data_IF_471282707522
#
_entry.id   IF_471282707522
#
_cell.length_a   1.000
_cell.length_b   1.000
_cell.length_c   1.000
_cell.angle_alpha   90.00
_cell.angle_beta   90.00
_cell.angle_gamma   90.00
#
_symmetry.space_group_name_H-M   'P 1'
#
loop_
_entity.id
_entity.type
_entity.pdbx_description
1 polymer ?
#
# COMPACT_ATOMS: atom_id res chain seq x y z
N UNK A 1 9.13 -14.74 -29.20
CA UNK A 1 8.59 -13.40 -28.04
C UNK A 1 10.21 -12.94 -27.20
N UNK A 2 10.12 -11.87 -27.52
CA UNK A 2 11.03 -11.50 -26.37
C UNK A 2 11.04 -11.19 -25.13
N UNK A 3 12.03 -11.36 -24.03
CA UNK A 3 11.27 -10.94 -22.60
C UNK A 3 10.56 -9.74 -22.40
N UNK A 4 10.73 -8.74 -23.59
CA UNK A 4 9.77 -7.83 -23.14
C UNK A 4 8.45 -7.85 -23.18
N UNK A 5 7.78 -8.73 -24.52
CA UNK A 5 6.72 -9.01 -24.45
C UNK A 5 5.79 -10.27 -23.53
N UNK A 6 6.82 -10.41 -22.81
CA UNK A 6 6.31 -11.31 -21.57
C UNK A 6 5.72 -10.28 -20.41
N UNK A 7 6.47 -9.37 -20.57
CA UNK A 7 6.16 -8.26 -19.05
C UNK A 7 5.06 -7.39 -19.86
N UNK A 8 4.53 -7.29 -20.55
CA UNK A 8 3.43 -6.47 -21.15
C UNK A 8 2.17 -7.01 -20.35
N UNK A 9 1.93 -8.43 -19.91
CA UNK A 9 1.30 -9.28 -20.10
C UNK A 9 0.96 -9.22 -18.42
N UNK A 10 1.87 -9.09 -17.68
CA UNK A 10 2.21 -9.56 -16.05
C UNK A 10 1.56 -8.36 -15.46
N UNK A 11 0.92 -8.72 -14.37
CA UNK A 11 0.21 -7.83 -13.44
C UNK A 11 1.09 -8.16 -11.99
N UNK A 12 1.50 -6.77 -11.39
CA UNK A 12 2.15 -6.51 -10.13
C UNK A 12 1.18 -6.16 -9.17
N UNK A 13 1.10 -6.68 -8.36
CA UNK A 13 0.60 -6.17 -6.73
C UNK A 13 1.26 -6.40 -5.71
N UNK A 14 1.11 -6.11 -5.03
CA UNK A 14 1.95 -5.26 -3.30
C UNK A 14 1.25 -4.95 -2.06
N UNK A 15 1.42 -5.17 -1.19
CA UNK A 15 1.04 -4.88 0.12
C UNK A 15 1.65 -3.64 0.79
N UNK A 16 1.58 -2.75 1.16
CA UNK A 16 2.27 -1.88 1.81
C UNK A 16 1.81 -0.94 3.13
N UNK A 17 2.90 -1.24 4.58
CA UNK A 17 2.03 -0.44 5.57
C UNK A 17 2.56 0.73 5.26
N UNK A 18 2.15 1.50 5.36
CA UNK A 18 2.37 3.27 5.61
C UNK A 18 1.98 3.84 7.23
N UNK A 19 3.55 4.03 7.86
CA UNK A 19 3.16 4.47 9.06
C UNK A 19 2.92 6.06 9.35
N UNK A 20 1.99 6.47 10.00
CA UNK A 20 1.75 8.04 10.31
C UNK A 20 2.58 8.09 10.77
N UNK A 21 3.64 7.34 11.62
CA UNK A 21 4.61 8.23 12.78
C UNK A 21 6.25 8.18 11.71
N UNK A 22 6.34 8.15 10.42
CA UNK A 22 7.38 7.94 9.64
C UNK A 22 8.46 9.16 10.22
N UNK A 23 10.21 8.53 10.12
CA UNK A 23 10.78 9.51 10.40
C UNK A 23 11.91 10.45 9.44
N UNK A 24 10.22 11.09 8.33
CA UNK A 24 10.24 11.95 7.35
C UNK A 24 10.63 13.00 7.93
N UNK A 25 10.74 13.81 9.21
CA UNK A 25 11.89 14.49 9.24
C UNK A 25 10.81 16.15 10.11
N UNK A 26 9.35 16.14 10.61
CA UNK A 26 8.95 17.01 10.75
C UNK A 26 8.07 16.51 11.60
N UNK A 27 8.22 15.45 12.99
CA UNK A 27 7.76 15.35 14.40
C UNK A 27 7.79 16.81 15.13
N UNK A 28 6.78 17.43 14.93
CA UNK A 28 6.35 18.62 15.72
C UNK A 28 5.48 18.50 16.87
N UNK A 29 5.72 18.59 18.05
CA UNK A 29 5.34 18.44 19.46
C UNK A 29 5.83 19.83 20.22
N UNK A 30 4.43 19.38 21.31
CA UNK A 30 4.62 20.56 22.12
C UNK A 30 5.03 20.04 23.25
N UNK A 31 5.99 20.81 23.78
CA UNK A 31 6.83 20.78 25.15
C UNK A 31 6.80 22.23 26.28
N UNK A 32 6.87 21.84 27.00
CA UNK A 32 7.76 23.23 28.33
C UNK A 32 8.61 23.30 28.58
N UNK A 33 9.06 24.21 28.08
CA UNK A 33 10.62 24.72 27.69
C UNK A 33 11.22 24.90 29.20
N UNK A 34 11.14 24.40 30.37
CA UNK A 34 11.74 23.86 31.54
C UNK A 34 12.07 22.69 31.75
N UNK A 35 11.72 21.83 30.45
CA UNK A 35 11.90 20.60 30.78
C UNK A 35 13.16 20.42 29.60
N UNK A 36 13.88 18.95 29.42
CA UNK A 36 14.74 18.69 28.60
C UNK A 36 13.96 18.57 27.37
N UNK A 37 14.61 18.65 26.06
CA UNK A 37 13.93 18.13 24.96
C UNK A 37 13.65 16.49 24.60
N UNK A 38 12.61 15.91 24.50
CA UNK A 38 12.17 14.52 24.44
C UNK A 38 12.70 13.92 23.16
N UNK A 39 13.60 13.14 23.55
CA UNK A 39 14.39 12.62 21.93
C UNK A 39 13.18 11.25 21.50
N UNK A 40 12.19 11.24 20.71
CA UNK A 40 11.31 10.87 20.23
C UNK A 40 12.28 9.49 19.33
N UNK A 41 12.93 8.70 19.62
CA UNK A 41 13.19 7.81 18.80
C UNK A 41 11.92 7.20 18.05
N UNK A 42 12.20 7.28 16.52
CA UNK A 42 11.11 6.24 16.20
C UNK A 42 10.01 5.40 16.56
N UNK A 43 8.49 5.25 17.16
CA UNK A 43 8.24 4.11 17.67
C UNK A 43 7.80 3.62 17.00
N UNK A 44 8.10 2.40 17.14
CA UNK A 44 8.24 0.98 16.21
C UNK A 44 6.69 0.18 16.62
N UNK A 45 5.67 1.09 17.44
CA UNK A 45 4.51 0.98 17.75
C UNK A 45 3.92 2.37 18.69
N UNK A 46 2.88 2.33 18.16
CA UNK A 46 1.79 3.61 18.92
C UNK A 46 1.40 4.98 18.01
N UNK A 47 1.63 5.61 17.19
CA UNK A 47 0.87 6.29 17.04
C UNK A 47 0.07 6.05 15.24
N UNK A 48 -0.15 4.41 14.52
CA UNK A 48 -1.47 4.00 13.95
C UNK A 48 -0.24 3.91 12.57
N UNK A 49 -0.78 3.10 11.47
CA UNK A 49 -0.30 2.61 10.25
C UNK A 49 -2.05 2.62 9.36
N UNK A 50 -1.77 2.93 8.16
CA UNK A 50 -2.54 1.89 7.26
C UNK A 50 -2.05 1.35 6.04
N UNK A 51 -2.52 0.25 5.90
CA UNK A 51 -2.42 -0.85 4.92
C UNK A 51 -3.15 -0.16 3.61
N UNK A 52 -2.22 -0.41 2.65
CA UNK A 52 -2.51 -0.40 1.26
C UNK A 52 -2.23 -1.72 0.43
N UNK A 53 -3.11 -1.59 -0.37
CA UNK A 53 -2.93 -2.72 -1.52
C UNK A 53 -3.50 -1.94 -2.78
N UNK A 54 -2.31 -2.03 -3.68
CA UNK A 54 -1.96 -1.93 -5.18
C UNK A 54 -2.00 -2.52 -5.95
N UNK A 55 -2.42 -2.75 -7.32
CA UNK A 55 -1.58 -3.55 -8.41
C UNK A 55 -1.50 -2.40 -9.78
N UNK A 56 -0.38 -2.92 -10.43
CA UNK A 56 -0.43 -2.29 -12.01
C UNK A 56 0.25 -3.47 -12.93
N UNK A 57 0.04 -2.74 -14.11
CA UNK A 57 0.75 -3.56 -15.35
C UNK A 57 1.18 -2.44 -16.54
N UNK A 58 1.34 -3.02 -17.55
CA UNK A 58 1.95 -2.09 -18.31
C UNK A 58 1.03 -1.01 -18.74
N UNK A 59 -0.62 -1.82 -18.59
CA UNK A 59 -1.61 -1.41 -19.85
C UNK A 59 -2.53 -0.52 -18.25
N UNK A 60 -2.35 -0.26 -17.29
CA UNK A 60 -2.68 0.40 -16.21
C UNK A 60 -2.79 0.44 -14.70
N UNK A 61 -3.12 1.09 -13.79
CA UNK A 61 -3.16 0.50 -12.19
C UNK A 61 -4.92 0.69 -12.43
N UNK A 62 -4.68 -0.16 -11.09
CA UNK A 62 -6.01 -0.65 -9.83
C UNK A 62 -6.21 0.65 -9.04
N UNK A 63 -7.13 0.88 -9.18
CA UNK A 63 -7.62 1.92 -7.82
C UNK A 63 -6.96 1.09 -6.31
N UNK A 64 -6.40 2.27 -5.45
CA UNK A 64 -6.17 1.87 -4.13
C UNK A 64 -6.74 1.59 -3.56
N UNK A 65 -6.81 0.22 -2.50
CA UNK A 65 -7.21 -0.25 -1.80
C UNK A 65 -6.76 -0.23 0.10
N UNK A 66 -7.63 0.34 0.76
CA UNK A 66 -7.28 0.61 2.22
C UNK A 66 -8.18 -0.58 2.85
N UNK A 67 -7.32 -1.05 3.35
CA UNK A 67 -6.93 -2.55 4.18
C UNK A 67 -7.32 -2.39 5.47
N UNK A 68 -8.06 -2.71 6.26
CA UNK A 68 -8.27 -2.67 7.66
C UNK A 68 -7.57 -3.73 8.50
N UNK A 69 -6.75 -3.52 9.44
CA UNK A 69 -6.06 -4.19 10.76
C UNK A 69 -5.14 -4.96 9.83
N UNK A 70 -4.79 -6.05 10.05
CA UNK A 70 -3.60 -7.10 9.71
C UNK A 70 -4.27 -7.89 8.80
N UNK A 71 -3.71 -8.25 7.53
CA UNK A 71 -4.10 -9.53 6.86
C UNK A 71 -4.27 -10.86 7.13
N UNK A 72 -4.82 -11.58 6.48
CA UNK A 72 -5.21 -12.71 6.91
C UNK A 72 -5.60 -13.10 4.95
N UNK A 73 -5.79 -14.92 5.07
CA UNK A 73 -6.35 -15.31 3.49
C UNK A 73 -7.16 -15.29 3.25
N UNK A 74 -8.68 -15.11 4.06
CA UNK A 74 -10.08 -14.65 3.73
C UNK A 74 -9.87 -13.53 3.37
N UNK A 75 -9.08 -12.55 3.86
CA UNK A 75 -9.29 -10.79 3.72
C UNK A 75 -8.65 -10.65 2.33
N UNK A 76 -7.69 -11.09 1.61
CA UNK A 76 -6.67 -11.26 0.95
C UNK A 76 -7.79 -11.93 -0.37
N UNK A 77 -8.41 -12.93 0.29
CA UNK A 77 -9.13 -13.51 -1.39
C UNK A 77 -10.38 -12.38 -1.30
N UNK A 78 -10.14 -11.74 -0.79
CA UNK A 78 -12.22 -10.84 -0.57
C UNK A 78 -11.48 -9.77 -1.39
N UNK A 79 -10.13 -9.04 -0.89
CA UNK A 79 -9.06 -7.51 -1.74
C UNK A 79 -8.95 -7.75 -3.20
N UNK A 80 -8.77 -9.39 -3.33
CA UNK A 80 -8.57 -9.64 -4.46
C UNK A 80 -9.56 -9.22 -5.80
N UNK A 81 -10.94 -10.41 -4.99
CA UNK A 81 -12.30 -10.67 -5.67
C UNK A 81 -13.07 -8.69 -6.00
N UNK A 82 -12.58 -8.14 -4.95
CA UNK A 82 -13.35 -6.85 -4.72
C UNK A 82 -12.23 -5.73 -5.51
N UNK A 83 -11.40 -5.71 -6.15
CA UNK A 83 -10.53 -4.84 -6.62
C UNK A 83 -9.40 -5.28 -7.86
N UNK A 84 -9.20 -6.88 -7.92
CA UNK A 84 -8.57 -7.39 -8.81
C UNK A 84 -9.38 -7.77 -10.21
N UNK A 85 -10.57 -8.51 -9.65
CA UNK A 85 -11.44 -8.77 -10.73
C UNK A 85 -11.87 -7.58 -11.55
N UNK A 86 -12.60 -6.80 -11.08
CA UNK A 86 -13.17 -5.12 -11.58
C UNK A 86 -12.10 -4.72 -12.46
N UNK A 87 -10.38 -5.04 -12.60
CA UNK A 87 -9.88 -4.74 -13.24
C UNK A 87 -9.75 -5.58 -14.10
N UNK A 88 -9.18 -6.69 -14.10
CA UNK A 88 -9.07 -8.17 -15.12
C UNK A 88 -10.14 -7.52 -16.39
N UNK A 89 -11.78 -7.37 -15.42
CA UNK A 89 -12.94 -7.11 -16.78
C UNK A 89 -12.19 -5.71 -17.68
N UNK A 90 -11.62 -4.59 -16.92
CA UNK A 90 -11.66 -3.58 -17.90
C UNK A 90 -9.78 -3.93 -18.96
N UNK A 91 -9.04 -4.64 -18.31
CA UNK A 91 -8.23 -4.92 -19.31
C UNK A 91 -8.77 -5.80 -20.64
N UNK A 92 -9.26 -6.80 -19.82
CA UNK A 92 -9.72 -8.10 -21.04
C UNK A 92 -10.44 -7.57 -22.51
N UNK A 93 -11.69 -6.19 -21.63
CA UNK A 93 -12.12 -6.05 -22.99
C UNK A 93 -11.39 -5.51 -24.15
N UNK A 94 -9.91 -4.83 -23.56
CA UNK A 94 -8.81 -4.57 -24.68
C UNK A 94 -7.78 -5.33 -25.36
N UNK A 95 -7.33 -6.34 -24.76
CA UNK A 95 -6.65 -7.08 -25.01
C UNK A 95 -6.20 -8.31 -24.23
N UNK A 96 -6.76 -9.83 -24.27
CA UNK A 96 -6.38 -11.14 -24.24
C UNK A 96 -7.27 -11.67 -25.54
#
# INVERSE_FOLDING_TARGET
MSYGDKWMAILFSDERNWNLDGPDGNIKYWHDLQKDPGRFFSRQNGGGSVMVWAAFSFNGQVGLAFLDGRQNSPKYIETLENHLMLFAENIGERNW
#
